data_IF_506954218070
#
_entry.id   IF_506954218070
#
_cell.length_a   1.000
_cell.length_b   1.000
_cell.length_c   1.000
_cell.angle_alpha   90.00
_cell.angle_beta   90.00
_cell.angle_gamma   90.00
#
_symmetry.space_group_name_H-M   'P 1'
#
loop_
_entity.id
_entity.type
_entity.pdbx_description
1 polymer ?
#
# COMPACT_ATOMS: atom_id res chain seq x y z
N UNK A 1 14.26 3.38 -24.14
CA UNK A 1 13.77 3.84 -22.73
C UNK A 1 13.00 2.61 -21.99
N UNK A 2 12.86 1.73 -20.96
CA UNK A 2 11.41 1.16 -20.25
C UNK A 2 11.37 1.31 -19.47
N UNK A 3 9.91 2.25 -19.39
CA UNK A 3 10.00 2.81 -18.03
C UNK A 3 9.14 1.62 -16.75
N UNK A 4 8.88 0.86 -17.52
CA UNK A 4 8.47 -0.61 -16.70
C UNK A 4 9.70 -1.56 -16.36
N UNK A 5 10.99 -1.04 -17.33
CA UNK A 5 12.07 -1.56 -16.64
C UNK A 5 12.67 -1.35 -15.35
N UNK A 6 12.56 0.36 -15.76
CA UNK A 6 13.04 1.06 -14.44
C UNK A 6 12.30 0.78 -13.43
N UNK A 7 11.31 0.74 -13.43
CA UNK A 7 10.21 0.97 -12.08
C UNK A 7 10.19 -0.35 -11.40
N UNK A 8 10.60 -1.36 -12.38
CA UNK A 8 10.71 -2.75 -11.85
C UNK A 8 12.35 -3.07 -11.29
N UNK A 9 13.27 -2.09 -11.25
CA UNK A 9 14.55 -2.42 -10.76
C UNK A 9 13.99 -1.33 -9.54
N UNK A 10 13.46 -0.76 -9.53
CA UNK A 10 13.58 0.61 -8.29
C UNK A 10 12.96 -0.42 -6.90
N UNK A 11 11.46 -1.27 -7.54
CA UNK A 11 11.06 -2.27 -6.32
C UNK A 11 12.42 -2.58 -5.39
N UNK A 12 13.23 -2.96 -6.07
CA UNK A 12 14.65 -3.39 -5.15
C UNK A 12 15.35 -2.45 -4.90
N UNK A 13 15.21 -1.27 -4.56
CA UNK A 13 16.39 0.14 -4.35
C UNK A 13 16.01 -0.62 -2.48
N UNK A 14 17.20 0.50 -2.12
CA UNK A 14 17.63 0.13 -0.56
C UNK A 14 16.86 1.40 0.25
N UNK A 15 15.84 2.37 -0.75
CA UNK A 15 15.03 3.54 0.00
C UNK A 15 13.67 2.39 0.21
N UNK A 16 13.17 2.72 1.18
CA UNK A 16 11.81 2.28 1.06
C UNK A 16 10.97 3.01 0.54
N UNK A 17 11.07 4.75 0.40
CA UNK A 17 10.66 5.50 -0.18
C UNK A 17 10.57 5.29 -1.98
N UNK A 18 12.14 4.84 -2.26
CA UNK A 18 11.83 4.76 -3.65
C UNK A 18 11.03 3.46 -4.23
N UNK A 19 10.94 2.29 -2.87
CA UNK A 19 9.96 1.45 -3.51
C UNK A 19 8.87 1.82 -3.52
N UNK A 20 8.53 2.24 -2.61
CA UNK A 20 6.56 2.70 -2.56
C UNK A 20 6.11 3.57 -4.12
N UNK A 21 7.11 4.32 -4.25
CA UNK A 21 7.24 5.22 -5.45
C UNK A 21 6.98 4.45 -6.27
N UNK A 22 7.88 3.38 -6.47
CA UNK A 22 8.19 2.61 -7.61
C UNK A 22 6.70 1.76 -7.58
N UNK A 23 6.39 1.24 -6.46
CA UNK A 23 5.28 0.38 -6.86
C UNK A 23 3.80 1.09 -7.35
N UNK A 24 3.53 2.25 -6.63
CA UNK A 24 2.54 3.24 -6.62
C UNK A 24 2.52 3.47 -8.59
N UNK A 25 3.78 3.78 -9.05
CA UNK A 25 4.02 3.97 -10.69
C UNK A 25 3.72 2.64 -11.40
N UNK A 26 4.31 1.41 -10.62
CA UNK A 26 4.08 0.31 -11.42
C UNK A 26 2.06 0.00 -11.43
N UNK A 27 1.51 0.43 -10.26
CA UNK A 27 0.25 -0.32 -10.37
C UNK A 27 -0.30 0.89 -11.41
N UNK A 28 -0.26 2.30 -11.14
CA UNK A 28 -0.67 3.00 -12.81
C UNK A 28 -0.49 2.37 -13.80
N UNK A 29 0.46 1.74 -14.14
CA UNK A 29 0.77 1.14 -15.34
C UNK A 29 -0.01 0.42 -16.08
N UNK A 30 -0.64 -0.29 -14.75
CA UNK A 30 -1.23 -1.88 -15.44
C UNK A 30 -0.31 -2.50 -14.53
N UNK A 31 0.21 -2.89 -13.47
CA UNK A 31 1.25 -3.49 -13.24
C UNK A 31 0.79 -4.06 -11.70
N UNK A 32 -0.56 -4.23 -11.34
CA UNK A 32 -0.40 -3.80 -9.54
C UNK A 32 0.03 -5.36 -9.04
N UNK A 33 -0.35 -6.56 -9.70
CA UNK A 33 0.59 -7.74 -8.96
C UNK A 33 2.30 -7.47 -8.92
N UNK A 34 2.59 -6.61 -9.78
CA UNK A 34 4.15 -6.24 -9.20
C UNK A 34 4.47 -5.75 -8.09
N UNK A 35 3.68 -4.74 -8.02
CA UNK A 35 3.38 -3.45 -6.90
C UNK A 35 3.75 -4.00 -5.76
N UNK A 36 2.33 -5.22 -5.44
CA UNK A 36 2.06 -5.37 -4.08
C UNK A 36 3.26 -6.03 -2.78
N UNK A 37 3.48 -6.86 -3.46
CA UNK A 37 4.73 -7.16 -2.70
C UNK A 37 5.57 -6.19 -1.76
N UNK A 38 6.09 -4.95 -2.26
CA UNK A 38 6.55 -3.81 -1.96
C UNK A 38 5.82 -3.12 -0.76
N UNK A 39 4.31 -2.86 -1.58
CA UNK A 39 3.18 -2.24 -0.61
C UNK A 39 3.10 -2.89 0.78
N UNK A 40 3.09 -4.29 0.72
CA UNK A 40 2.13 -5.11 1.80
C UNK A 40 3.52 -4.71 2.62
N UNK A 41 4.96 -5.00 2.23
CA UNK A 41 6.07 -5.25 3.08
C UNK A 41 6.03 -4.04 3.80
N UNK A 42 6.04 -3.00 3.01
CA UNK A 42 6.04 -1.61 3.50
C UNK A 42 5.34 -0.87 4.59
N UNK A 43 3.92 -1.96 4.38
CA UNK A 43 2.84 -1.82 5.33
C UNK A 43 2.65 -2.37 6.69
N UNK A 44 3.42 -3.67 6.58
CA UNK A 44 3.99 -4.34 7.74
C UNK A 44 5.15 -3.53 8.59
N UNK A 45 5.72 -2.97 7.69
CA UNK A 45 7.30 -2.58 8.47
C UNK A 45 7.26 -1.70 9.84
N UNK A 46 8.34 -1.19 10.06
CA UNK A 46 8.42 -0.38 11.33
C UNK A 46 8.20 0.94 10.97
N UNK A 47 8.32 2.12 9.87
CA UNK A 47 8.22 3.42 9.95
C UNK A 47 7.05 3.68 9.65
N UNK A 48 6.58 4.44 10.80
CA UNK A 48 5.63 4.96 10.67
C UNK A 48 4.88 5.73 9.09
N UNK A 49 6.16 6.49 8.42
CA UNK A 49 5.75 7.10 7.43
C UNK A 49 5.68 5.96 6.03
N UNK A 50 6.25 5.17 6.18
CA UNK A 50 6.12 4.14 4.57
C UNK A 50 5.01 3.43 5.02
N UNK A 51 4.30 3.06 6.12
CA UNK A 51 2.96 2.68 6.53
C UNK A 51 2.02 3.40 5.98
N UNK A 52 1.99 5.03 6.22
CA UNK A 52 1.15 5.61 5.70
C UNK A 52 1.56 6.13 4.32
N UNK A 53 2.20 5.93 3.69
CA UNK A 53 2.55 5.67 1.98
C UNK A 53 2.23 4.68 1.77
N UNK A 54 2.20 3.49 2.17
CA UNK A 54 1.71 2.48 1.73
C UNK A 54 0.65 1.96 1.61
N UNK A 55 -0.23 2.36 2.67
CA UNK A 55 -1.95 2.45 3.26
C UNK A 55 -2.42 3.08 1.84
N UNK A 56 -1.41 4.80 1.68
CA UNK A 56 -2.58 5.41 0.68
C UNK A 56 -2.30 4.62 -0.75
N UNK A 57 -1.38 4.41 -0.36
CA UNK A 57 -1.07 3.57 -2.41
C UNK A 57 -2.33 2.12 -2.63
N UNK A 58 -2.25 1.79 -1.22
CA UNK A 58 -3.57 0.70 -1.56
C UNK A 58 -4.46 1.20 -1.96
N UNK A 59 -5.10 2.42 -1.15
CA UNK A 59 -6.42 2.88 -1.06
C UNK A 59 -6.60 3.03 -2.85
N UNK A 60 -5.93 3.91 -2.96
CA UNK A 60 -5.54 4.70 -4.59
C UNK A 60 -5.76 3.32 -5.54
N UNK A 61 -5.42 2.08 -5.20
CA UNK A 61 -5.30 0.98 -5.66
C UNK A 61 -6.99 0.12 -6.05
N UNK A 62 -7.65 0.98 -4.93
CA UNK A 62 -9.14 0.20 -5.54
C UNK A 62 -9.19 -1.53 -5.71
N UNK A 63 -9.74 -1.82 -5.98
CA UNK A 63 -10.03 -3.70 -6.12
C UNK A 63 -8.44 -4.26 -6.57
N UNK A 64 -7.48 -3.50 -7.15
CA UNK A 64 -6.44 -4.10 -7.03
C UNK A 64 -5.59 -4.69 -6.40
N UNK A 65 -5.74 -3.89 -4.97
CA UNK A 65 -5.13 -4.18 -3.39
C UNK A 65 -5.63 -5.14 -3.14
N UNK A 66 -7.13 -6.07 -3.24
CA UNK A 66 -7.71 -7.19 -2.36
C UNK A 66 -6.56 -8.15 -1.95
N UNK A 67 -5.53 -8.29 -2.45
CA UNK A 67 -4.46 -9.22 -1.74
C UNK A 67 -3.85 -9.17 -0.91
N UNK A 68 -4.08 -7.37 -0.61
CA UNK A 68 -3.49 -7.04 1.06
C UNK A 68 -4.45 -6.89 1.62
N UNK A 69 -5.58 -7.19 1.90
CA UNK A 69 -6.61 -6.92 3.18
C UNK A 69 -5.82 -7.53 4.09
N UNK A 70 -5.37 -8.75 4.30
CA UNK A 70 -4.91 -8.86 6.05
C UNK A 70 -4.00 -8.15 6.33
N UNK A 71 -2.99 -7.73 5.37
CA UNK A 71 -1.90 -6.25 6.17
C UNK A 71 -3.23 -5.29 5.99
N UNK A 72 -3.94 -5.16 5.34
CA UNK A 72 -4.80 -3.77 5.67
C UNK A 72 -5.17 -3.58 7.43
N UNK A 73 -5.65 -5.39 7.62
CA UNK A 73 -6.73 -5.47 8.89
C UNK A 73 -5.83 -5.27 9.84
N UNK A 74 -4.30 -5.83 9.67
CA UNK A 74 -3.23 -5.55 10.76
C UNK A 74 -3.22 -3.67 11.06
N UNK A 75 -3.40 -3.22 9.96
CA UNK A 75 -2.95 -2.05 10.45
C UNK A 75 -4.05 -1.21 11.10
N UNK A 76 -5.40 -1.38 11.39
CA UNK A 76 -6.00 -1.16 12.08
C UNK A 76 -5.58 -1.39 13.13
N UNK A 77 -5.27 -2.19 13.96
CA UNK A 77 -5.15 -2.83 15.37
C UNK A 77 -3.53 -2.73 15.25
N UNK A 78 -2.65 -2.29 15.10
CA UNK A 78 -1.38 -2.59 15.47
C UNK A 78 -0.63 -1.24 15.51
N UNK A 79 -1.50 -0.38 14.91
CA UNK A 79 -0.54 1.50 14.51
C UNK A 79 -1.22 2.70 15.63
N UNK A 80 -0.24 2.74 16.16
CA UNK A 80 -0.69 3.98 17.18
C UNK A 80 -1.18 5.68 16.19
N UNK A 81 -0.47 5.72 15.02
CA UNK A 81 -1.07 6.82 14.19
C UNK A 81 -2.34 6.46 13.70
N UNK A 82 -3.27 7.22 14.19
CA UNK A 82 -4.70 7.67 13.14
C UNK A 82 -4.97 7.59 12.00
N UNK A 83 -3.64 8.08 11.53
CA UNK A 83 -3.92 8.78 9.73
C UNK A 83 -4.01 7.57 8.81
N UNK A 84 -2.92 6.00 9.31
CA UNK A 84 -3.01 4.97 8.78
C UNK A 84 -4.25 4.09 9.20
N UNK A 85 -4.75 4.14 10.66
CA UNK A 85 -5.92 3.37 10.59
C UNK A 85 -7.05 4.07 10.08
N UNK A 86 -6.96 5.72 9.62
CA UNK A 86 -8.19 6.05 8.39
C UNK A 86 -8.03 5.68 7.10
N UNK A 87 -6.62 6.06 6.58
CA UNK A 87 -6.69 5.24 5.26
C UNK A 87 -6.76 3.69 5.25
N UNK A 88 -6.26 2.96 5.66
CA UNK A 88 -6.52 1.13 5.96
C UNK A 88 -8.19 1.18 6.04
N UNK A 89 -8.65 1.42 7.06
CA UNK A 89 -10.51 1.13 7.29
C UNK A 89 -11.03 1.70 5.93
N UNK A 90 -10.71 2.99 5.23
CA UNK A 90 -11.46 3.11 3.88
C UNK A 90 -11.09 2.51 2.77
N UNK A 91 -9.62 2.33 2.66
CA UNK A 91 -9.43 1.12 1.56
C UNK A 91 -9.94 -0.24 2.02
N UNK A 92 -10.12 -1.11 3.29
CA UNK A 92 -10.88 -1.99 3.46
C UNK A 92 -12.60 -1.97 3.25
N UNK A 93 -13.05 -0.60 3.85
CA UNK A 93 -14.48 -0.39 3.57
C UNK A 93 -14.84 -0.73 1.84
N UNK A 94 -14.09 0.24 0.94
CA UNK A 94 -13.92 -0.35 -0.03
C UNK A 94 -14.09 -1.51 -1.05
N UNK A 95 -13.19 -2.39 -0.21
CA UNK A 95 -12.75 -3.42 -0.77
C UNK A 95 -13.84 -4.92 -0.17
N UNK A 96 -14.28 -4.27 0.92
CA UNK A 96 -15.15 -5.47 1.77
C UNK A 96 -16.87 -5.07 1.39
N UNK A 97 -16.71 -3.95 0.51
CA UNK A 97 -18.09 -3.57 0.80
C UNK A 97 -18.72 -3.07 1.89
N UNK A 98 -17.91 -2.53 2.95
CA UNK A 98 -18.20 -2.37 4.77
C UNK A 98 -18.87 -0.70 5.10
N UNK A 99 -19.07 -0.24 5.92
CA UNK A 99 -18.84 0.85 6.01
C UNK A 99 -18.60 0.63 7.27
N UNK A 100 -17.59 0.62 7.83
CA UNK A 100 -16.86 0.41 9.38
C UNK A 100 -16.39 1.95 9.66
N UNK A 101 -17.06 2.04 10.93
CA UNK A 101 -16.16 3.69 11.92
C UNK A 101 -15.09 3.24 12.22
N UNK A 102 -14.26 4.20 12.32
CA UNK A 102 -12.99 4.45 13.12
C UNK A 102 -12.62 5.30 13.99
N UNK A 103 -12.28 5.57 15.25
CA UNK A 103 -12.37 6.56 16.23
C UNK A 103 -10.49 7.32 15.95
#
# INVERSE_FOLDING_TARGET
ANALGSMRKALGDASTSVRIAAGRALARMGEPAEALPALKKALAGPHQWARLQAAIVLDEMEEQARPAIPELKKALTAQPNKYIVRVANRALNDLLGTNNQVR
#
